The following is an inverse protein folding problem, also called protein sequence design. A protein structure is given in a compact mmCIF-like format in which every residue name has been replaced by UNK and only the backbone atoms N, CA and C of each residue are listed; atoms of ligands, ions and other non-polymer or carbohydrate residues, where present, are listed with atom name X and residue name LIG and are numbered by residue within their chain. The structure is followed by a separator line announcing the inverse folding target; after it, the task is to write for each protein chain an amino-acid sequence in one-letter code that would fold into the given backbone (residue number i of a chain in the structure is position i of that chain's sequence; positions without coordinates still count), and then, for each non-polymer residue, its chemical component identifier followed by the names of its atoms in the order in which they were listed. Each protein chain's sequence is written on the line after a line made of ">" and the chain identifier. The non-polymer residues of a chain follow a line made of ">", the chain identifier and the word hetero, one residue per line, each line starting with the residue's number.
data_IF_935410018335
#
_entry.id   IF_935410018335
#
_cell.length_a   1.000
_cell.length_b   1.000
_cell.length_c   1.000
_cell.angle_alpha   90.00
_cell.angle_beta   90.00
_cell.angle_gamma   90.00
#
_symmetry.space_group_name_H-M   'P 1'
#
loop_
_entity.id
_entity.type
_entity.pdbx_description
1 polymer ?
#
# COMPACT_ATOMS: atom_id res chain seq x y z
N UNK A 1 17.00 -18.08 -10.53
CA UNK A 1 15.83 -18.12 -9.36
C UNK A 1 14.60 -17.00 -9.57
N UNK A 2 13.82 -17.30 -10.04
CA UNK A 2 12.29 -16.59 -10.11
C UNK A 2 12.49 -15.73 -8.99
N UNK A 3 12.81 -14.37 -8.11
CA UNK A 3 12.39 -14.02 -7.08
C UNK A 3 10.82 -13.47 -6.99
N UNK A 4 10.65 -14.43 -5.59
CA UNK A 4 8.99 -14.44 -4.98
C UNK A 4 8.39 -13.19 -5.19
N UNK A 5 7.40 -12.65 -5.74
CA UNK A 5 6.27 -11.79 -6.20
C UNK A 5 6.34 -10.93 -4.54
N UNK A 6 6.39 -9.66 -4.48
CA UNK A 6 6.47 -9.13 -3.15
C UNK A 6 5.22 -8.72 -2.89
N UNK A 7 3.61 -9.06 -3.19
CA UNK A 7 2.66 -9.79 -2.85
C UNK A 7 2.31 -10.21 -2.30
N UNK A 8 3.65 -11.72 -2.59
CA UNK A 8 2.94 -13.00 -2.13
C UNK A 8 4.05 -12.97 -0.80
N UNK A 9 5.09 -12.46 -0.78
CA UNK A 9 5.52 -12.27 1.06
C UNK A 9 4.66 -10.64 1.86
N UNK A 10 4.16 -10.08 1.53
CA UNK A 10 3.23 -9.05 2.20
C UNK A 10 2.27 -9.86 2.62
N UNK A 11 1.20 -10.75 1.43
CA UNK A 11 0.38 -11.18 2.18
C UNK A 11 0.63 -12.46 3.03
N UNK A 12 1.90 -12.97 3.20
CA UNK A 12 2.15 -13.75 4.05
C UNK A 12 2.69 -13.68 5.92
N UNK A 13 3.68 -12.37 5.66
CA UNK A 13 3.93 -11.66 6.87
C UNK A 13 2.51 -10.93 7.51
N UNK A 14 1.42 -10.82 6.82
CA UNK A 14 0.11 -10.32 7.32
C UNK A 14 -0.77 -11.32 8.20
N UNK A 15 -0.42 -12.73 7.29
CA UNK A 15 -1.15 -13.76 7.77
C UNK A 15 -0.50 -14.49 9.23
N UNK A 16 0.92 -13.98 9.03
CA UNK A 16 2.16 -14.44 10.11
C UNK A 16 1.68 -13.54 11.38
N UNK A 17 1.21 -12.39 11.65
CA UNK A 17 0.91 -11.34 12.22
C UNK A 17 2.06 -10.97 12.26
N UNK A 18 3.12 -10.55 11.38
CA UNK A 18 4.95 -10.19 11.54
C UNK A 18 5.20 -8.77 11.28
N UNK A 19 5.70 -7.90 12.51
CA UNK A 19 5.56 -6.89 12.37
C UNK A 19 5.61 -5.84 10.68
N UNK A 20 4.89 -4.79 10.19
CA UNK A 20 5.03 -4.48 9.28
C UNK A 20 5.92 -3.00 9.04
N UNK A 21 6.83 -3.19 7.96
CA UNK A 21 7.95 -2.48 7.90
C UNK A 21 7.60 -0.75 8.14
N UNK A 22 8.50 0.32 8.60
CA UNK A 22 8.19 1.41 8.41
C UNK A 22 7.80 2.10 7.09
N UNK A 23 8.11 1.63 6.05
CA UNK A 23 7.97 1.36 4.60
C UNK A 23 6.42 1.43 4.71
N UNK A 24 5.97 0.12 4.93
CA UNK A 24 4.56 -0.14 4.43
C UNK A 24 3.76 0.66 5.66
N UNK A 25 4.14 0.69 6.82
CA UNK A 25 3.17 1.95 7.48
C UNK A 25 3.31 3.20 7.13
N UNK A 26 3.85 3.70 6.31
CA UNK A 26 3.91 4.89 5.78
C UNK A 26 3.24 4.80 4.49
N UNK A 27 3.40 3.75 3.75
CA UNK A 27 2.44 3.46 2.50
C UNK A 27 0.60 3.38 2.48
N UNK A 28 0.52 2.52 3.88
CA UNK A 28 -0.86 2.76 4.60
C UNK A 28 -1.65 4.30 4.96
N UNK A 29 -0.36 4.72 5.52
CA UNK A 29 -0.77 6.13 6.50
C UNK A 29 -1.29 7.23 4.61
N UNK A 30 -0.25 6.80 4.06
CA UNK A 30 -0.90 7.64 2.46
C UNK A 30 -2.10 7.55 1.83
N UNK A 31 -2.08 6.37 1.77
CA UNK A 31 -3.75 5.38 1.31
C UNK A 31 -5.35 5.83 1.88
N UNK A 32 -4.52 5.77 3.54
CA UNK A 32 -6.28 6.14 4.45
C UNK A 32 -6.01 7.95 3.84
N UNK A 33 -5.03 9.10 3.57
CA UNK A 33 -5.20 10.42 3.67
C UNK A 33 -5.87 10.33 2.10
N UNK A 34 -5.19 9.92 1.39
CA UNK A 34 -6.28 9.82 -0.14
C UNK A 34 -7.70 9.25 -0.18
N UNK A 35 -7.82 8.11 0.44
CA UNK A 35 -9.37 8.20 1.11
C UNK A 35 -9.98 8.91 1.98
N UNK A 36 -9.71 9.83 2.60
CA UNK A 36 -9.96 11.46 3.14
C UNK A 36 -9.90 12.33 2.32
N UNK A 37 -8.79 12.66 1.57
CA UNK A 37 -9.00 13.59 0.39
C UNK A 37 -10.28 13.42 -0.98
N UNK A 38 -10.54 12.20 -0.56
CA UNK A 38 -11.55 11.79 -1.29
C UNK A 38 -13.46 11.67 -1.17
N UNK A 39 -13.08 11.91 0.55
CA UNK A 39 -14.11 11.49 1.06
C UNK A 39 -14.78 10.50 1.05
N UNK A 40 -13.84 9.27 0.89
CA UNK A 40 -13.96 7.60 0.67
C UNK A 40 -13.97 7.14 2.63
N UNK A 41 -13.79 8.07 3.23
CA UNK A 41 -12.97 7.76 4.53
C UNK A 41 -13.91 6.52 5.25
N UNK A 42 -15.40 6.90 5.10
CA UNK A 42 -16.35 6.09 5.78
C UNK A 42 -16.54 4.91 5.15
N UNK A 43 -16.37 4.77 4.01
CA UNK A 43 -17.07 3.08 3.33
C UNK A 43 -15.51 2.34 3.46
N UNK A 44 -14.28 3.04 3.29
CA UNK A 44 -13.27 2.47 3.80
C UNK A 44 -13.27 1.65 5.43
N UNK A 45 -13.85 2.59 6.22
CA UNK A 45 -13.82 2.28 7.68
C UNK A 45 -14.77 1.34 8.08
N UNK A 46 -16.25 1.07 6.86
CA UNK A 46 -17.45 0.38 7.55
C UNK A 46 -16.77 -0.87 6.46
N UNK A 47 -16.74 -0.81 5.31
CA UNK A 47 -16.63 -2.12 4.23
C UNK A 47 -15.48 -2.49 4.13
N UNK A 48 -13.79 -1.84 4.55
CA UNK A 48 -12.52 -1.87 3.80
C UNK A 48 -12.73 -1.84 2.57
N UNK A 49 -11.17 -1.49 2.21
CA UNK A 49 -10.82 -1.63 0.73
C UNK A 49 -11.82 -2.19 -0.34
N UNK A 50 -11.85 -3.34 0.09
CA UNK A 50 -13.00 -4.48 -0.77
C UNK A 50 -14.38 -4.11 -0.85
N UNK A 51 -14.68 -2.59 0.09
CA UNK A 51 -16.12 -2.07 -0.24
C UNK A 51 -16.22 -1.17 -1.04
N UNK A 52 -15.00 -0.76 -2.18
CA UNK A 52 -14.94 0.40 -2.73
C UNK A 52 -15.43 -0.50 -4.31
N UNK A 53 -15.75 0.79 -5.23
CA UNK A 53 -15.59 0.54 -6.34
C UNK A 53 -14.57 0.43 -7.16
N UNK A 54 -14.05 -0.31 -8.09
CA UNK A 54 -13.09 -0.33 -9.17
C UNK A 54 -12.46 1.34 -9.78
N UNK A 55 -13.88 1.93 -10.06
CA UNK A 55 -13.62 3.78 -9.69
C UNK A 55 -12.91 4.31 -8.74
N UNK A 56 -13.00 4.07 -7.62
CA UNK A 56 -12.77 4.94 -6.08
C UNK A 56 -11.45 4.58 -6.05
N UNK A 57 -11.09 2.86 -5.99
CA UNK A 57 -9.89 2.17 -5.68
C UNK A 57 -8.96 2.68 -6.43
N UNK A 58 -9.34 2.47 -8.25
CA UNK A 58 -8.51 3.27 -9.38
C UNK A 58 -8.28 4.62 -9.16
N UNK A 59 -9.13 5.65 -8.63
CA UNK A 59 -8.38 7.55 -8.35
C UNK A 59 -7.28 7.15 -7.22
N UNK A 60 -7.98 6.06 -5.80
CA UNK A 60 -6.81 6.16 -4.95
C UNK A 60 -5.13 5.62 -5.54
N UNK A 61 -4.98 4.49 -6.71
CA UNK A 61 -4.06 3.77 -6.66
C UNK A 61 -3.66 5.14 -7.74
N UNK A 62 -4.20 5.64 -8.44
CA UNK A 62 -3.52 6.70 -9.10
C UNK A 62 -2.81 7.96 -8.57
N UNK A 63 -3.42 8.28 -7.69
CA UNK A 63 -3.10 9.29 -6.73
C UNK A 63 -1.43 8.73 -6.14
N UNK A 64 -1.96 7.88 -5.53
CA UNK A 64 -0.85 7.24 -4.68
C UNK A 64 0.33 6.74 -5.97
N UNK A 65 0.58 6.94 -6.67
CA UNK A 65 1.35 6.97 -8.05
C UNK A 65 1.92 8.24 -8.90
N UNK A 66 1.21 8.93 -8.56
CA UNK A 66 1.50 10.46 -9.15
C UNK A 66 2.42 10.95 -7.58
N UNK A 67 2.06 10.75 -6.60
CA UNK A 67 2.52 10.96 -5.26
C UNK A 67 4.32 10.15 -4.97
N UNK A 68 4.03 8.47 -5.03
CA UNK A 68 5.41 8.31 -5.15
C UNK A 68 6.36 8.65 -6.28
N UNK A 69 5.99 9.87 -7.33
CA UNK A 69 6.92 10.00 -8.60
C UNK A 69 7.36 11.09 -8.17
N UNK A 70 6.62 11.87 -7.40
CA UNK A 70 7.03 13.49 -7.00
C UNK A 70 7.72 13.12 -5.54
N UNK A 71 7.55 12.08 -5.13
CA UNK A 71 8.18 12.36 -3.50
C UNK A 71 9.78 11.39 -3.67
N UNK A 72 9.52 10.66 -4.85
CA UNK A 72 10.67 10.13 -5.73
C UNK A 72 11.50 8.87 -4.38
N UNK A 73 9.72 7.90 -4.01
CA UNK A 73 9.61 7.18 -3.09
C UNK A 73 10.49 5.69 -3.54
N UNK A 74 11.12 5.12 -2.83
CA UNK A 74 12.44 3.82 -2.70
C UNK A 74 11.23 2.35 -3.49
N UNK A 75 11.66 1.95 -5.36
CA UNK A 75 10.83 0.69 -5.40
C UNK A 75 10.68 -0.26 -4.50
N UNK A 76 9.76 -0.63 -5.27
CA UNK A 76 9.35 -2.14 -3.96
C UNK A 76 10.80 -3.24 -4.21
N UNK A 77 11.48 -2.67 -5.04
CA UNK A 77 12.57 -3.62 -5.14
C UNK A 77 13.79 -3.16 -3.79
N UNK A 78 14.03 -2.47 -3.88
CA UNK A 78 14.69 -1.74 -3.24
C UNK A 78 14.26 -1.76 -1.24
N UNK A 79 13.15 -1.99 -1.32
CA UNK A 79 12.30 -2.26 0.24
C UNK A 79 12.57 -3.53 0.62
N UNK A 80 12.77 -4.86 -0.43
CA UNK A 80 13.16 -6.00 -0.41
C UNK A 80 14.48 -6.26 0.02
N UNK A 81 15.52 -5.45 -0.71
CA UNK A 81 16.79 -5.74 -0.56
C UNK A 81 17.36 -5.39 0.65
N UNK A 82 16.50 -4.31 1.56
CA UNK A 82 17.01 -3.91 2.58
C UNK A 82 16.63 -4.59 4.12
N UNK A 83 15.42 -5.44 3.50
CA UNK A 83 14.84 -6.41 4.62
C UNK A 83 15.61 -7.69 4.45
N UNK A 84 17.03 -7.91 3.48
CA UNK A 84 17.25 -8.94 3.49
C UNK A 84 19.44 -8.66 3.92
N UNK A 85 19.65 -7.79 4.46
CA UNK A 85 20.66 -7.22 4.59
C UNK A 85 20.81 -7.35 6.10
#
# INVERSE_FOLDING_TARGET
>A
MSKTPLKKLIKAKIKSNKELSEMERVREKIKYEIAEELGLTDKVNNFGWGGLTAEETGRIGGIMTKRKKTLNLPKNKDIILQQNK
#
